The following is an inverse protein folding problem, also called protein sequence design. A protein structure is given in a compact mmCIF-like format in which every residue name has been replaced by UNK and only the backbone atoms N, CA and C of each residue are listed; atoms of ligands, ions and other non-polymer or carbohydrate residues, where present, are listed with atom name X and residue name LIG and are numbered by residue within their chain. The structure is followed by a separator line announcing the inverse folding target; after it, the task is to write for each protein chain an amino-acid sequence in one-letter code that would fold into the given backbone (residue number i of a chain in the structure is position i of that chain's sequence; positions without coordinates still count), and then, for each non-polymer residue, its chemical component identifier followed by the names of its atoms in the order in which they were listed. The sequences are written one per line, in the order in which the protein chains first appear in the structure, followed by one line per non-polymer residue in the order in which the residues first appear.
data_IF_061170966193
#
_entry.id   IF_061170966193
#
_cell.length_a   1.000
_cell.length_b   1.000
_cell.length_c   1.000
_cell.angle_alpha   90.00
_cell.angle_beta   90.00
_cell.angle_gamma   90.00
#
_symmetry.space_group_name_H-M   'P 1'
#
loop_
_entity.id
_entity.type
_entity.pdbx_description
1 polymer ?
#
# COMPACT_ATOMS: atom_id res chain seq x y z
N UNK A 1 -3.83 9.73 -10.31
CA UNK A 1 -3.33 8.91 -8.93
C UNK A 1 -4.23 7.72 -8.02
N UNK A 2 -5.32 8.86 -7.34
CA UNK A 2 -6.33 8.09 -6.46
C UNK A 2 -7.31 7.25 -7.29
N UNK A 3 -8.10 7.47 -8.27
CA UNK A 3 -8.75 6.30 -9.06
C UNK A 3 -7.66 5.31 -9.56
N UNK A 4 -6.89 5.16 -9.65
CA UNK A 4 -5.97 3.91 -10.17
C UNK A 4 -5.79 3.10 -9.06
N UNK A 5 -5.30 3.71 -7.93
CA UNK A 5 -5.12 3.19 -6.34
C UNK A 5 -6.28 2.78 -6.16
N UNK A 6 -7.64 3.13 -6.39
CA UNK A 6 -8.63 2.37 -6.02
C UNK A 6 -9.36 1.64 -6.74
N UNK A 7 -9.14 1.37 -8.42
CA UNK A 7 -9.29 -0.07 -9.43
C UNK A 7 -8.61 -1.33 -8.88
N UNK A 8 -7.16 -0.87 -8.63
CA UNK A 8 -5.52 -1.79 -8.37
C UNK A 8 -6.59 -2.71 -7.03
N UNK A 9 -6.87 -1.97 -5.92
CA UNK A 9 -7.24 -2.34 -4.91
C UNK A 9 -8.54 -3.18 -4.65
N UNK A 10 -9.24 -2.63 -5.80
CA UNK A 10 -10.73 -3.28 -5.76
C UNK A 10 -10.54 -4.51 -6.64
N UNK A 11 -9.82 -4.57 -7.49
CA UNK A 11 -9.68 -5.35 -8.64
C UNK A 11 -8.80 -6.65 -8.07
N UNK A 12 -7.46 -5.97 -7.18
CA UNK A 12 -6.61 -6.88 -6.80
C UNK A 12 -6.95 -7.60 -5.62
N UNK A 13 -7.90 -6.75 -4.84
CA UNK A 13 -8.83 -7.14 -3.43
C UNK A 13 -9.84 -8.46 -3.81
N UNK A 14 -10.42 -8.04 -4.60
CA UNK A 14 -11.36 -9.16 -5.47
C UNK A 14 -11.01 -10.65 -5.73
N UNK A 15 -9.92 -10.20 -6.53
CA UNK A 15 -9.12 -11.69 -7.17
C UNK A 15 -8.44 -12.30 -5.77
N UNK A 16 -7.79 -11.53 -4.71
CA UNK A 16 -7.08 -12.14 -3.92
C UNK A 16 -8.16 -12.52 -2.70
N UNK A 17 -9.40 -12.14 -2.22
CA UNK A 17 -10.41 -12.66 -1.83
C UNK A 17 -10.91 -14.08 -2.67
N UNK A 18 -11.15 -13.97 -3.91
CA UNK A 18 -11.36 -14.95 -4.96
C UNK A 18 -10.72 -16.41 -4.27
N UNK A 19 -9.26 -16.08 -5.00
CA UNK A 19 -8.13 -17.17 -4.19
C UNK A 19 -7.89 -18.11 -2.69
N UNK A 20 -8.47 -17.04 -1.64
CA UNK A 20 -8.81 -17.21 -0.47
C UNK A 20 -9.59 -18.40 -0.35
N UNK A 21 -10.54 -18.00 -0.67
CA UNK A 21 -12.05 -19.08 -0.86
C UNK A 21 -11.33 -19.92 -1.72
N UNK A 22 -11.18 -20.03 -2.75
CA UNK A 22 -10.61 -21.32 -3.57
C UNK A 22 -9.37 -22.33 -2.69
N UNK A 23 -8.47 -21.24 -2.46
CA UNK A 23 -7.40 -22.83 -1.79
C UNK A 23 -6.94 -22.43 -0.25
N UNK A 24 -7.43 -21.15 0.31
CA UNK A 24 -7.23 -20.88 1.44
C UNK A 24 -5.75 -19.80 1.98
N UNK A 25 -5.76 -19.12 2.70
CA UNK A 25 -5.01 -18.41 3.27
C UNK A 25 -3.42 -19.45 3.33
N UNK A 26 -3.33 -20.57 4.09
CA UNK A 26 -2.29 -21.34 3.96
C UNK A 26 -1.29 -22.01 2.24
N UNK A 27 -2.91 -22.00 1.68
CA UNK A 27 -2.95 -22.82 0.73
C UNK A 27 -2.24 -21.88 -0.28
N UNK A 28 -2.22 -20.80 -0.63
CA UNK A 28 -1.27 -19.74 -1.37
C UNK A 28 -0.11 -19.74 -0.81
N UNK A 29 0.50 -19.77 0.79
CA UNK A 29 1.74 -20.07 0.88
C UNK A 29 2.21 -21.79 0.52
N UNK A 30 1.57 -22.24 0.39
CA UNK A 30 1.99 -23.68 -0.09
C UNK A 30 2.55 -23.66 -1.30
N UNK A 31 1.82 -22.78 -2.39
CA UNK A 31 1.77 -22.98 -3.72
C UNK A 31 3.13 -22.04 -3.95
N UNK A 32 3.36 -20.98 -2.93
CA UNK A 32 4.39 -19.84 -2.94
C UNK A 32 5.82 -20.84 -2.94
N UNK A 33 5.72 -22.21 -1.84
CA UNK A 33 6.73 -22.74 -1.77
C UNK A 33 7.09 -23.95 -2.53
N UNK A 34 5.76 -24.19 -3.71
CA UNK A 34 6.01 -25.22 -4.63
C UNK A 34 7.18 -25.86 -5.10
N UNK A 35 8.28 -24.79 -5.28
CA UNK A 35 9.30 -24.85 -6.18
C UNK A 35 10.50 -23.65 -6.24
N UNK A 36 11.71 -23.95 -6.37
CA UNK A 36 12.55 -23.10 -6.25
C UNK A 36 12.04 -21.32 -6.85
N UNK A 37 11.29 -21.65 -8.15
CA UNK A 37 11.37 -20.29 -8.84
C UNK A 37 10.12 -19.60 -8.09
N UNK A 38 9.13 -20.54 -7.72
CA UNK A 38 8.20 -19.98 -6.53
C UNK A 38 8.78 -19.71 -5.53
N UNK A 39 9.91 -19.86 -4.83
CA UNK A 39 10.60 -19.45 -3.53
C UNK A 39 10.91 -18.36 -4.12
N UNK A 40 12.25 -18.15 -5.00
CA UNK A 40 12.34 -16.54 -5.45
C UNK A 40 11.91 -15.81 -5.28
N UNK A 41 10.08 -15.67 -6.21
CA UNK A 41 9.29 -15.09 -6.15
C UNK A 41 8.56 -14.58 -4.85
N UNK A 42 8.71 -15.20 -4.12
CA UNK A 42 7.87 -15.54 -2.96
C UNK A 42 8.72 -14.49 -1.79
N UNK A 43 10.33 -14.42 -2.04
CA UNK A 43 11.49 -13.83 -1.53
C UNK A 43 11.72 -12.47 -1.83
N UNK A 44 11.63 -12.14 -3.28
CA UNK A 44 11.68 -10.59 -3.96
C UNK A 44 10.36 -10.12 -3.42
N UNK A 45 8.92 -10.73 -3.00
CA UNK A 45 7.76 -10.09 -2.59
C UNK A 45 8.17 -9.92 -1.09
N UNK A 46 8.67 -10.26 -0.55
CA UNK A 46 8.94 -10.04 1.19
C UNK A 46 9.76 -8.86 0.79
N UNK A 47 11.08 -9.23 0.48
CA UNK A 47 12.05 -7.97 0.45
C UNK A 47 11.48 -6.56 -0.16
N UNK A 48 10.57 -6.86 -1.27
CA UNK A 48 10.03 -5.66 -1.80
C UNK A 48 8.94 -5.15 -0.68
N UNK A 49 8.41 -5.89 0.02
CA UNK A 49 7.51 -5.26 1.42
C UNK A 49 8.22 -4.81 2.60
N UNK A 50 9.32 -5.14 2.89
CA UNK A 50 10.34 -4.43 3.32
C UNK A 50 11.24 -2.79 3.43
N UNK A 51 11.33 -3.20 1.98
CA UNK A 51 11.94 -1.66 1.12
C UNK A 51 10.77 -0.75 1.44
N UNK A 52 9.51 -1.14 1.08
CA UNK A 52 8.16 0.05 1.07
C UNK A 52 7.93 0.37 2.34
N UNK A 53 7.96 -0.79 3.22
CA UNK A 53 7.97 -0.47 4.98
C UNK A 53 8.97 0.71 4.98
N UNK A 54 10.33 0.65 5.23
CA UNK A 54 11.32 1.87 4.98
C UNK A 54 10.79 2.91 4.74
N UNK A 55 9.89 2.78 3.40
CA UNK A 55 9.88 4.26 2.85
C UNK A 55 8.56 4.71 3.43
N UNK A 56 7.20 4.49 3.96
CA UNK A 56 6.19 4.62 4.70
C UNK A 56 6.78 5.14 6.04
N UNK A 57 7.42 4.20 6.82
CA UNK A 57 8.06 4.20 7.76
C UNK A 57 8.67 5.89 7.63
N UNK A 58 9.34 6.84 6.87
CA UNK A 58 9.90 7.22 6.85
C UNK A 58 9.24 8.64 6.20
N UNK A 59 8.27 8.33 5.01
CA UNK A 59 7.53 9.22 5.19
C UNK A 59 6.42 9.54 6.32
N UNK A 60 6.16 8.69 7.16
CA UNK A 60 4.87 9.08 8.23
C UNK A 60 6.08 9.41 9.18
N UNK A 61 7.02 9.27 9.25
CA UNK A 61 8.10 10.57 10.46
C UNK A 61 8.14 11.75 9.93
N UNK A 62 8.18 12.12 8.68
CA UNK A 62 8.02 13.32 8.39
C UNK A 62 6.50 14.02 8.11
N UNK A 63 5.72 12.91 8.37
CA UNK A 63 3.92 13.84 8.34
C UNK A 63 3.50 13.29 9.73
N UNK A 64 4.28 13.30 10.95
CA UNK A 64 3.40 12.85 12.07
C UNK A 64 1.80 11.54 11.40
N UNK A 65 2.55 10.87 10.69
CA UNK A 65 1.33 9.62 10.58
C UNK A 65 1.19 8.32 11.36
N UNK A 66 0.84 7.35 11.55
CA UNK A 66 0.76 6.23 12.40
C UNK A 66 1.06 5.41 11.42
N UNK A 67 1.73 4.48 11.74
CA UNK A 67 2.91 3.68 10.58
C UNK A 67 1.92 2.20 10.56
N UNK A 68 1.78 1.85 11.83
CA UNK A 68 2.11 0.23 12.36
C UNK A 68 0.51 -0.10 11.74
N UNK A 69 -0.68 0.41 11.70
CA UNK A 69 -1.74 -0.57 11.14
C UNK A 69 -1.02 -1.13 9.31
N UNK A 70 -0.66 -0.17 8.58
CA UNK A 70 -0.16 -0.46 7.18
C UNK A 70 1.19 -1.03 7.11
N UNK A 71 1.85 -0.96 8.42
CA UNK A 71 3.38 -2.06 8.36
C UNK A 71 2.83 -3.64 9.07
N UNK A 72 1.64 -3.85 9.67
CA UNK A 72 0.96 -5.25 9.72
C UNK A 72 0.11 -5.70 8.49
N UNK A 73 -0.64 -4.73 7.71
CA UNK A 73 -1.02 -5.20 6.67
C UNK A 73 -0.09 -5.74 5.51
N UNK A 74 1.21 -4.98 5.35
CA UNK A 74 2.08 -5.17 4.18
C UNK A 74 2.66 -6.57 4.56
N UNK A 75 3.02 -6.99 6.03
CA UNK A 75 3.78 -8.52 6.55
C UNK A 75 2.47 -9.48 6.73
N UNK A 76 1.03 -8.98 6.29
CA UNK A 76 0.12 -10.06 5.99
C UNK A 76 -0.26 -10.41 4.79
N UNK A 77 -0.51 -9.34 3.78
CA UNK A 77 -0.91 -9.23 2.70
C UNK A 77 0.09 -8.66 1.20
N UNK A 78 1.23 -8.39 2.13
CA UNK A 78 1.98 -7.58 0.74
C UNK A 78 1.54 -6.24 0.34
N UNK A 79 1.45 -6.44 -0.52
CA UNK A 79 1.32 -4.93 -1.63
C UNK A 79 -0.53 -4.11 -0.76
N UNK A 80 -1.34 -4.95 -0.33
CA UNK A 80 -2.18 -4.16 -0.04
C UNK A 80 -1.89 -2.73 1.65
N UNK A 81 -0.78 -3.06 1.75
CA UNK A 81 -0.56 -2.34 3.33
C UNK A 81 0.31 -0.80 2.48
N UNK A 82 1.13 -0.78 1.78
CA UNK A 82 1.34 0.65 0.78
C UNK A 82 -0.02 1.37 -0.47
N UNK A 83 -0.44 -0.21 -0.83
CA UNK A 83 -1.87 0.89 -1.51
C UNK A 83 -2.29 1.18 -0.95
N UNK A 84 -3.24 0.91 0.75
CA UNK A 84 -4.11 1.26 1.47
C UNK A 84 -3.16 2.82 1.95
N UNK A 85 -1.57 3.23 2.58
CA UNK A 85 -1.23 4.16 3.04
C UNK A 85 -1.43 5.07 1.89
N UNK A 86 -1.10 4.88 0.49
CA UNK A 86 -1.28 6.16 -0.08
C UNK A 86 -2.47 6.51 -0.50
N UNK A 87 -3.45 5.12 -0.66
CA UNK A 87 -5.00 6.09 -0.55
C UNK A 87 -5.23 7.43 -0.10
N UNK A 88 -5.16 6.47 1.58
CA UNK A 88 -5.04 7.52 2.80
C UNK A 88 -4.49 8.79 2.89
N UNK A 89 -3.75 8.90 2.40
CA UNK A 89 -2.70 10.17 1.91
C UNK A 89 -3.44 11.24 1.51
N UNK A 90 -3.69 12.37 2.55
CA UNK A 90 -4.13 13.30 2.57
C UNK A 90 -4.07 14.40 1.49
N UNK A 91 -4.83 14.56 0.09
CA UNK A 91 -4.30 14.85 -1.01
C UNK A 91 -4.64 16.35 -0.48
N UNK A 92 -3.40 16.98 -0.31
CA UNK A 92 -2.90 18.54 0.33
C UNK A 92 -3.72 19.50 -1.09
N UNK A 93 -4.93 19.95 -0.76
CA UNK A 93 -5.61 20.88 -1.07
C UNK A 93 -4.73 21.42 -1.54
N UNK A 94 -3.72 22.12 -2.35
CA UNK A 94 -3.78 23.00 -2.80
C UNK A 94 -4.51 24.33 -2.84
N UNK A 95 -5.03 24.61 -1.44
CA UNK A 95 -5.74 26.31 -1.42
C UNK A 95 -4.71 27.08 -2.02
N UNK A 96 -4.19 27.44 -2.67
CA UNK A 96 -3.39 28.61 -2.91
C UNK A 96 -4.76 29.90 -3.00
N UNK A 97 -5.18 30.23 -2.02
CA UNK A 97 -6.38 31.26 -1.45
C UNK A 97 -5.68 32.61 -1.30
N UNK A 98 -5.56 33.14 -2.28
CA UNK A 98 -5.58 34.82 -2.75
C UNK A 98 -4.44 35.55 -1.90
N UNK A 99 -3.71 36.10 -2.67
CA UNK A 99 -2.83 36.94 -2.19
C UNK A 99 -3.03 37.94 -1.64
N UNK A 100 -2.58 38.90 -0.74
CA UNK A 100 -3.30 40.06 0.00
C UNK A 100 -3.97 41.09 -1.05
N UNK A 101 -5.20 41.51 -0.81
CA UNK A 101 -5.72 42.76 -1.75
C UNK A 101 -4.96 43.82 -0.98
N UNK A 102 -4.06 44.55 -2.69
CA UNK A 102 -3.52 45.87 -2.47
C UNK A 102 -4.80 46.62 -2.17
N UNK A 103 -4.37 47.56 -1.48
CA UNK A 103 -5.72 48.68 -1.15
C UNK A 103 -5.51 49.70 -2.45
N UNK A 104 -6.46 50.12 -2.96
CA UNK A 104 -6.32 51.31 -3.89
C UNK A 104 -6.85 52.19 -3.00
N UNK A 105 -5.73 52.88 -2.63
CA UNK A 105 -5.43 54.36 -2.22
C UNK A 105 -6.63 55.21 -1.32
#
# INVERSE_FOLDING_TARGET
MRTVLILALAAFGAFSTYVMWQVGYLGIWQAGMSSLGAWQVLLDLVLMSWIALGFIWRDARQTGRTVWPFALITLAAGSFGPLLYLLLKPSGRSEFKAGPAVPSR
#
